data_IF_384296984735
#
_entry.id   IF_384296984735
#
_cell.length_a   1.000
_cell.length_b   1.000
_cell.length_c   1.000
_cell.angle_alpha   90.00
_cell.angle_beta   90.00
_cell.angle_gamma   90.00
#
_symmetry.space_group_name_H-M   'P 1'
#
loop_
_entity.id
_entity.type
_entity.pdbx_description
1 polymer ?
#
# COMPACT_ATOMS: atom_id res chain seq x y z
N UNK A 1 13.81 -10.03 -9.29
CA UNK A 1 12.51 -10.19 -9.89
C UNK A 1 12.29 -12.13 -9.03
N UNK A 2 13.09 -12.54 -9.14
CA UNK A 2 13.24 -13.93 -8.50
C UNK A 2 13.01 -13.50 -6.86
N UNK A 3 13.52 -12.70 -6.22
CA UNK A 3 12.53 -13.15 -4.86
C UNK A 3 11.32 -12.26 -4.63
N UNK A 4 10.99 -11.40 -6.08
CA UNK A 4 9.39 -10.70 -5.87
C UNK A 4 8.51 -12.12 -6.63
N UNK A 5 8.52 -12.58 -7.43
CA UNK A 5 8.21 -14.24 -7.85
C UNK A 5 7.72 -15.48 -6.76
N UNK A 6 8.70 -15.58 -5.38
CA UNK A 6 8.79 -16.05 -4.85
C UNK A 6 7.78 -15.17 -3.51
N UNK A 7 7.79 -14.07 -3.25
CA UNK A 7 7.13 -13.18 -2.32
C UNK A 7 5.88 -12.99 -2.89
N UNK A 8 5.40 -13.36 -4.07
CA UNK A 8 4.07 -13.14 -4.85
C UNK A 8 3.59 -14.67 -5.10
N UNK A 9 4.36 -15.76 -4.51
CA UNK A 9 3.90 -16.94 -4.53
C UNK A 9 3.84 -17.35 -6.76
N UNK A 10 4.26 -17.12 -7.31
CA UNK A 10 3.95 -17.44 -8.78
C UNK A 10 5.51 -17.17 -9.49
N UNK A 11 5.14 -18.03 -10.85
CA UNK A 11 6.51 -18.47 -11.41
C UNK A 11 7.29 -16.86 -11.84
N UNK A 12 8.43 -17.13 -11.32
CA UNK A 12 9.07 -16.17 -12.17
C UNK A 12 8.79 -15.44 -13.64
N UNK A 13 9.01 -16.91 -14.91
CA UNK A 13 8.27 -16.55 -16.10
C UNK A 13 6.95 -15.51 -16.39
N UNK A 14 6.18 -16.04 -15.66
CA UNK A 14 4.96 -15.58 -15.31
C UNK A 14 5.11 -14.10 -15.21
N UNK A 15 5.41 -13.46 -14.00
CA UNK A 15 6.09 -12.11 -13.24
C UNK A 15 6.80 -11.32 -14.60
N UNK A 16 7.85 -12.25 -15.39
CA UNK A 16 8.58 -11.40 -16.21
C UNK A 16 7.30 -11.20 -17.52
N UNK A 17 6.71 -11.92 -17.76
CA UNK A 17 5.80 -11.49 -18.54
C UNK A 17 4.97 -10.53 -18.54
N UNK A 18 4.30 -10.33 -17.01
CA UNK A 18 3.59 -9.34 -16.64
C UNK A 18 4.18 -7.96 -16.63
N UNK A 19 5.39 -7.77 -16.63
CA UNK A 19 6.02 -6.64 -16.68
C UNK A 19 6.18 -6.43 -17.94
N UNK A 20 6.61 -7.28 -18.60
CA UNK A 20 6.49 -6.85 -20.30
C UNK A 20 5.50 -6.58 -21.01
N UNK A 21 4.02 -7.30 -20.68
CA UNK A 21 2.84 -6.74 -20.84
C UNK A 21 2.78 -5.27 -20.59
N UNK A 22 3.04 -4.76 -19.23
CA UNK A 22 2.97 -3.38 -18.70
C UNK A 22 4.21 -2.75 -19.38
N UNK A 23 5.29 -2.79 -19.63
CA UNK A 23 6.46 -1.86 -20.23
C UNK A 23 5.28 -1.57 -21.79
N UNK A 24 4.36 -3.19 -22.38
CA UNK A 24 4.39 -2.61 -23.60
C UNK A 24 3.11 -1.90 -23.70
N UNK A 25 2.17 -1.87 -22.99
CA UNK A 25 1.19 -1.06 -23.29
C UNK A 25 1.49 0.86 -22.45
N UNK A 26 2.44 0.59 -21.54
CA UNK A 26 3.02 2.02 -21.60
C UNK A 26 4.16 2.50 -22.77
N UNK A 27 3.95 2.04 -23.83
CA UNK A 27 5.32 2.09 -24.77
C UNK A 27 6.82 2.50 -24.05
N UNK A 28 7.20 1.82 -23.02
CA UNK A 28 7.82 2.28 -21.95
C UNK A 28 8.99 1.25 -21.35
N UNK A 29 10.33 0.74 -21.46
CA UNK A 29 10.62 0.18 -20.29
C UNK A 29 10.46 1.06 -19.22
N UNK A 30 10.18 0.09 -18.04
CA UNK A 30 9.69 0.28 -16.27
C UNK A 30 10.76 -0.26 -15.85
N UNK A 31 11.80 -1.45 -16.04
CA UNK A 31 12.70 -2.07 -15.41
C UNK A 31 13.59 -2.03 -16.41
N UNK A 32 14.91 -1.42 -15.54
CA UNK A 32 16.60 -2.21 -16.08
C UNK A 32 17.11 -3.30 -15.50
N UNK A 33 17.41 -4.56 -15.98
CA UNK A 33 17.94 -5.61 -15.75
C UNK A 33 19.62 -5.23 -15.39
N UNK A 34 19.92 -5.87 -14.78
CA UNK A 34 21.54 -5.40 -14.28
C UNK A 34 22.12 -6.85 -13.72
N UNK A 35 23.79 -7.10 -14.02
CA UNK A 35 24.31 -8.31 -13.57
C UNK A 35 24.34 -8.16 -11.62
N UNK A 36 23.61 -7.02 -11.10
CA UNK A 36 23.62 -6.53 -10.02
C UNK A 36 22.21 -6.68 -8.91
N UNK A 37 21.33 -6.83 -10.41
CA UNK A 37 20.03 -6.98 -10.17
C UNK A 37 18.76 -6.28 -10.72
N UNK A 38 17.74 -5.77 -10.72
CA UNK A 38 16.64 -4.96 -11.44
C UNK A 38 16.36 -3.58 -10.53
N UNK A 39 16.53 -2.16 -11.24
CA UNK A 39 16.24 -1.45 -10.57
C UNK A 39 15.19 -0.35 -11.73
N UNK A 40 14.25 0.46 -11.22
CA UNK A 40 13.34 1.42 -12.04
C UNK A 40 13.83 2.12 -12.90
N UNK A 41 13.38 2.45 -14.23
CA UNK A 41 13.49 3.85 -15.17
C UNK A 41 12.87 4.71 -14.69
N UNK A 42 13.38 5.74 -14.89
CA UNK A 42 12.38 7.31 -14.82
C UNK A 42 10.82 7.22 -14.69
N UNK A 43 10.40 6.85 -15.70
CA UNK A 43 9.35 6.18 -16.23
C UNK A 43 8.52 4.53 -15.14
N UNK A 44 9.45 3.94 -14.61
CA UNK A 44 9.14 2.76 -13.76
C UNK A 44 8.93 3.45 -12.11
N UNK A 45 9.90 4.60 -11.96
CA UNK A 45 9.49 5.89 -10.73
C UNK A 45 8.21 6.53 -10.73
N UNK A 46 7.20 6.78 -11.78
CA UNK A 46 6.68 7.77 -12.04
C UNK A 46 5.20 6.79 -11.76
N UNK A 47 4.90 5.40 -12.41
CA UNK A 47 4.24 4.46 -12.42
C UNK A 47 4.05 3.70 -10.94
N UNK A 48 5.21 3.66 -10.26
CA UNK A 48 5.77 3.17 -8.77
C UNK A 48 4.74 4.20 -7.42
N UNK A 49 4.99 5.59 -7.77
CA UNK A 49 3.97 6.53 -7.36
C UNK A 49 2.68 6.34 -7.48
N UNK A 50 2.21 6.42 -8.60
CA UNK A 50 0.96 6.32 -9.10
C UNK A 50 0.11 4.96 -8.50
N UNK A 51 1.04 3.69 -8.70
CA UNK A 51 0.99 2.59 -8.51
C UNK A 51 0.29 2.26 -7.15
N UNK A 52 1.15 3.18 -6.42
CA UNK A 52 0.72 2.91 -4.77
C UNK A 52 -0.16 3.60 -4.34
N UNK A 53 -0.82 4.49 -5.03
CA UNK A 53 -1.98 5.16 -4.77
C UNK A 53 -3.08 5.12 -4.78
N UNK A 54 -2.93 4.14 -6.42
CA UNK A 54 -4.34 3.21 -7.05
C UNK A 54 -4.61 2.30 -5.83
N UNK A 55 -3.68 1.36 -5.74
CA UNK A 55 -4.04 0.08 -5.16
C UNK A 55 -3.92 0.33 -3.47
N UNK A 56 -3.77 1.56 -3.01
CA UNK A 56 -4.37 2.00 -1.76
C UNK A 56 -5.93 2.60 -1.62
N UNK A 57 -6.14 3.55 -3.00
CA UNK A 57 -7.76 3.57 -2.94
C UNK A 57 -8.42 2.34 -3.26
N UNK A 58 -7.95 1.60 -4.42
CA UNK A 58 -8.65 0.09 -4.18
C UNK A 58 -8.72 -0.37 -2.81
N UNK A 59 -7.83 -0.77 -2.04
CA UNK A 59 -7.88 -1.37 -0.32
C UNK A 59 -9.37 -0.41 0.38
N UNK A 60 -8.49 0.69 -0.04
CA UNK A 60 -10.21 1.73 0.74
C UNK A 60 -11.64 1.21 0.14
N UNK A 61 -11.62 1.31 -0.78
CA UNK A 61 -12.66 0.91 -1.56
C UNK A 61 -13.17 -0.02 -1.00
N UNK A 62 -12.69 -1.53 -0.90
CA UNK A 62 -13.22 -2.71 -0.70
C UNK A 62 -13.67 -2.88 0.60
N UNK A 63 -12.56 -2.20 1.77
CA UNK A 63 -12.72 -1.77 3.26
C UNK A 63 -14.36 -1.01 3.02
N UNK A 64 -14.57 0.47 2.30
CA UNK A 64 -15.67 0.66 2.87
C UNK A 64 -16.95 0.19 2.50
N UNK A 65 -16.87 -0.73 1.04
CA UNK A 65 -17.96 -1.17 0.92
C UNK A 65 -18.17 -2.48 1.76
N UNK A 66 -17.37 -3.17 1.69
CA UNK A 66 -17.46 -4.49 3.05
C UNK A 66 -18.02 -3.84 4.44
N UNK A 67 -17.60 -2.98 4.82
CA UNK A 67 -18.29 -2.59 5.94
C UNK A 67 -19.61 -1.60 5.98
N UNK A 68 -20.34 -1.73 4.57
CA UNK A 68 -21.51 -1.18 4.77
C UNK A 68 -22.19 -1.73 5.18
N UNK A 69 -22.96 -1.47 6.93
CA UNK A 69 -24.02 -2.06 7.43
C UNK A 69 -23.15 -2.51 8.55
N UNK A 70 -21.64 -2.48 8.67
CA UNK A 70 -21.11 -3.12 9.68
C UNK A 70 -21.06 -2.06 11.13
N UNK A 71 -20.42 -2.56 12.18
CA UNK A 71 -20.00 -1.57 13.08
C UNK A 71 -18.83 -1.39 12.57
N UNK A 72 -18.24 -0.16 13.01
CA UNK A 72 -16.92 0.14 12.86
C UNK A 72 -15.96 -0.63 13.64
N UNK A 73 -15.19 -1.38 12.51
CA UNK A 73 -13.81 -2.07 13.42
C UNK A 73 -12.80 -2.03 12.49
N UNK A 74 -11.87 -2.83 13.15
CA UNK A 74 -10.54 -3.47 12.54
C UNK A 74 -9.60 -2.07 12.79
N UNK A 75 -7.74 -2.30 12.48
CA UNK A 75 -6.74 -1.79 12.92
C UNK A 75 -6.51 -0.50 12.90
N UNK A 76 -6.68 0.92 13.35
CA UNK A 76 -6.21 2.16 12.91
C UNK A 76 -4.63 2.58 13.45
N UNK A 77 -3.72 3.00 12.54
CA UNK A 77 -2.79 3.65 12.86
C UNK A 77 -2.74 4.96 12.81
N UNK A 78 -2.19 5.57 14.00
CA UNK A 78 -1.80 6.83 14.30
C UNK A 78 -0.66 7.50 14.66
N UNK A 79 -0.71 8.40 13.42
CA UNK A 79 1.23 8.86 13.90
C UNK A 79 1.11 9.83 14.23
N UNK A 80 1.91 10.65 14.87
CA UNK A 80 2.12 11.83 16.28
C UNK A 80 3.84 12.37 15.71
N UNK A 81 3.53 13.31 15.03
CA UNK A 81 4.80 14.09 15.09
C UNK A 81 5.67 14.48 16.25
N UNK A 82 7.20 14.28 16.41
CA UNK A 82 7.56 14.27 17.94
C UNK A 82 7.48 15.69 18.05
N UNK A 83 7.62 16.38 19.55
CA UNK A 83 8.00 17.45 19.98
C UNK A 83 6.69 18.58 19.46
N UNK A 84 5.00 18.01 19.52
CA UNK A 84 4.04 18.72 19.06
C UNK A 84 2.97 18.78 20.14
N UNK A 85 2.14 19.67 20.06
CA UNK A 85 1.34 19.14 20.93
C UNK A 85 -0.01 18.42 21.01
N UNK A 86 0.52 17.56 19.72
CA UNK A 86 -0.72 16.29 19.44
C UNK A 86 0.04 15.33 20.63
N UNK A 87 1.10 15.22 21.33
CA UNK A 87 0.49 14.19 22.35
C UNK A 87 -0.07 14.29 23.72
N UNK A 88 -0.81 15.48 24.09
CA UNK A 88 -1.78 15.87 25.14
C UNK A 88 -2.45 15.51 24.64
N UNK A 89 -3.18 15.34 23.19
CA UNK A 89 -4.29 15.24 22.77
C UNK A 89 -4.55 13.57 22.48
N UNK A 90 -3.23 12.84 22.71
CA UNK A 90 -2.96 11.36 22.28
C UNK A 90 -3.73 10.76 23.22
N UNK A 91 -3.67 10.57 24.50
CA UNK A 91 -4.44 10.16 25.76
C UNK A 91 -6.42 10.30 25.65
N UNK A 92 -6.94 11.70 25.73
CA UNK A 92 -8.05 11.78 25.62
C UNK A 92 -8.88 11.60 23.93
N UNK A 93 -7.96 11.14 22.64
CA UNK A 93 -8.52 10.47 21.82
C UNK A 93 -8.42 9.20 21.57
N UNK A 94 -7.43 8.62 22.41
CA UNK A 94 -7.37 7.15 22.87
C UNK A 94 -8.67 6.32 23.23
N UNK A 95 -9.32 7.33 24.51
CA UNK A 95 -10.18 7.10 25.59
C UNK A 95 -11.75 7.47 24.79
N UNK A 96 -11.75 8.45 23.98
CA UNK A 96 -12.86 8.59 23.19
C UNK A 96 -13.29 7.42 21.91
N UNK A 97 -11.76 7.22 21.21
CA UNK A 97 -12.24 6.16 20.30
C UNK A 97 -12.78 4.54 21.52
N UNK A 98 -12.32 4.56 22.03
CA UNK A 98 -12.45 3.61 22.98
C UNK A 98 -13.71 3.05 23.60
N UNK A 99 -14.62 4.50 23.63
CA UNK A 99 -15.86 4.40 24.50
C UNK A 99 -16.45 4.65 23.28
N UNK A 100 -16.73 5.32 21.87
CA UNK A 100 -17.57 5.52 20.94
C UNK A 100 -17.76 4.05 20.50
N UNK A 101 -16.13 3.73 19.91
CA UNK A 101 -15.96 2.18 18.65
C UNK A 101 -15.40 1.63 19.31
N UNK A 102 -15.35 0.64 19.78
CA UNK A 102 -14.91 -0.56 21.21
C UNK A 102 -15.04 -1.99 20.10
N UNK A 103 -14.69 -2.15 19.36
CA UNK A 103 -14.69 -2.71 17.67
C UNK A 103 -13.49 -2.44 17.23
N UNK A 104 -12.81 -1.34 17.34
CA UNK A 104 -11.44 -0.63 16.52
C UNK A 104 -10.41 -0.87 17.69
N UNK A 105 -9.39 -1.12 16.87
CA UNK A 105 -7.91 -1.42 17.40
C UNK A 105 -7.36 -0.48 16.95
N UNK A 106 -6.77 0.29 18.09
CA UNK A 106 -5.32 1.80 17.42
C UNK A 106 -3.91 0.75 17.96
#
# INVERSE_FOLDING_TARGET
LTQAAEVLHIAQPALSQQVATLEGEFNQQLLIRTKRGVTPTDAGKILYTHARAILRQCEQAQLAVHNVGQALSGQVSIGFAPGTAASSITMPLLQAVRAEFPEVVI
#
